data_IF_344228766094
#
_entry.id   IF_344228766094
#
_cell.length_a   1.000
_cell.length_b   1.000
_cell.length_c   1.000
_cell.angle_alpha   90.00
_cell.angle_beta   90.00
_cell.angle_gamma   90.00
#
_symmetry.space_group_name_H-M   'P 1'
#
loop_
_entity.id
_entity.type
_entity.pdbx_description
1 polymer ?
#
# COMPACT_ATOMS: atom_id res chain seq x y z
N UNK A 1 2.21 13.17 13.37
CA UNK A 1 3.11 12.27 12.55
C UNK A 1 4.16 12.61 11.83
N UNK A 2 5.04 13.56 11.97
CA UNK A 2 5.99 14.30 10.47
C UNK A 2 7.20 13.40 10.28
N UNK A 3 6.70 13.27 9.02
CA UNK A 3 8.29 12.72 7.73
C UNK A 3 9.23 13.26 8.39
N UNK A 4 9.84 13.07 9.01
CA UNK A 4 11.18 13.35 9.50
C UNK A 4 12.15 13.22 8.30
N UNK A 5 13.71 13.76 7.89
CA UNK A 5 14.05 13.39 6.95
C UNK A 5 14.76 12.10 6.78
N UNK A 6 15.54 11.38 7.99
CA UNK A 6 15.28 9.60 8.37
C UNK A 6 14.59 9.36 8.36
N UNK A 7 13.09 9.30 8.34
CA UNK A 7 11.87 8.67 7.79
C UNK A 7 12.07 8.16 6.44
N UNK A 8 11.72 9.70 5.46
CA UNK A 8 12.32 9.73 3.83
C UNK A 8 13.25 8.46 3.86
N UNK A 9 14.56 8.90 4.13
CA UNK A 9 15.59 8.02 3.55
C UNK A 9 15.34 6.87 3.80
N UNK A 10 14.99 6.37 5.35
CA UNK A 10 14.93 5.19 5.84
C UNK A 10 13.70 4.29 4.51
N UNK A 11 12.79 4.87 4.20
CA UNK A 11 11.67 4.66 3.30
C UNK A 11 12.34 4.68 1.91
N UNK A 12 12.80 5.46 1.22
CA UNK A 12 13.81 5.40 -0.24
C UNK A 12 14.54 4.08 -0.31
N UNK A 13 15.56 4.10 0.91
CA UNK A 13 16.45 2.70 0.81
C UNK A 13 15.49 1.52 0.91
N UNK A 14 14.72 1.46 1.92
CA UNK A 14 13.82 -0.09 1.49
C UNK A 14 13.16 0.01 0.25
N UNK A 15 12.54 0.65 -0.33
CA UNK A 15 11.74 1.00 -1.68
C UNK A 15 12.91 0.59 -2.29
N UNK A 16 14.33 1.01 -2.07
CA UNK A 16 15.28 0.18 -3.62
C UNK A 16 15.65 -0.95 -3.35
N UNK A 17 15.41 -1.17 -2.07
CA UNK A 17 15.70 -3.17 -1.38
C UNK A 17 14.69 -3.65 -2.60
N UNK A 18 13.46 -2.90 -2.76
CA UNK A 18 12.63 -3.68 -3.43
C UNK A 18 11.30 -4.26 -2.58
N UNK A 19 11.49 -3.88 -0.77
CA UNK A 19 10.41 -4.28 -0.18
C UNK A 19 9.09 -3.86 -0.40
N UNK A 20 8.05 -4.61 0.27
CA UNK A 20 6.43 -3.89 -0.16
C UNK A 20 6.38 -3.04 1.06
N UNK A 21 5.56 -2.19 0.45
CA UNK A 21 4.89 -1.40 1.10
C UNK A 21 4.20 -1.50 2.45
N UNK A 22 3.69 -3.00 2.84
CA UNK A 22 3.18 -3.57 4.13
C UNK A 22 4.67 -3.76 4.34
N UNK A 23 5.91 -4.42 3.99
CA UNK A 23 6.97 -4.47 5.02
C UNK A 23 7.51 -3.03 5.38
N UNK A 24 7.76 -2.63 4.63
CA UNK A 24 8.06 -1.24 5.23
C UNK A 24 8.13 -0.47 5.94
N UNK A 25 6.05 -0.47 5.92
CA UNK A 25 5.36 -0.31 6.89
C UNK A 25 5.40 -0.84 8.47
N UNK A 26 5.75 -2.03 8.53
CA UNK A 26 6.31 -3.00 9.40
C UNK A 26 7.32 -2.53 9.86
N UNK A 27 8.76 -2.41 9.28
CA UNK A 27 9.67 -1.95 9.54
C UNK A 27 10.14 -0.78 10.43
N UNK A 28 9.50 0.17 9.97
CA UNK A 28 9.21 1.65 10.24
C UNK A 28 8.25 2.16 11.27
N UNK A 29 7.63 1.13 11.61
CA UNK A 29 6.68 0.90 12.83
C UNK A 29 5.54 2.19 12.49
N UNK A 30 5.18 2.49 10.91
CA UNK A 30 3.66 3.22 10.13
C UNK A 30 2.91 2.00 9.48
N UNK A 31 1.75 2.78 9.54
CA UNK A 31 0.61 1.89 8.22
C UNK A 31 1.14 2.09 6.96
N UNK A 32 0.64 0.50 5.95
CA UNK A 32 1.03 0.71 4.63
C UNK A 32 0.28 1.80 4.29
N UNK A 33 -0.90 2.18 4.34
CA UNK A 33 -1.01 3.59 4.12
C UNK A 33 -0.68 4.90 3.95
N UNK A 34 0.13 5.10 4.70
CA UNK A 34 0.80 6.24 5.45
C UNK A 34 2.44 5.98 4.57
N UNK A 35 2.67 4.54 4.27
CA UNK A 35 4.28 4.29 2.79
C UNK A 35 3.60 4.62 1.86
N UNK A 36 2.39 4.20 1.17
CA UNK A 36 1.79 4.43 0.13
C UNK A 36 1.70 6.06 -0.28
N UNK A 37 1.05 6.73 0.64
CA UNK A 37 0.58 8.24 0.45
C UNK A 37 2.07 9.03 -0.15
N UNK A 38 3.07 8.65 1.01
CA UNK A 38 4.21 9.23 1.20
C UNK A 38 4.96 8.83 0.17
N UNK A 39 5.26 7.31 -0.59
CA UNK A 39 5.66 6.76 -1.66
C UNK A 39 5.03 7.83 -3.02
N UNK A 40 3.75 7.73 -3.11
CA UNK A 40 3.09 8.96 -4.14
C UNK A 40 3.60 10.41 -4.16
N UNK A 41 3.68 10.67 -2.80
CA UNK A 41 3.91 11.98 -2.68
C UNK A 41 5.48 12.48 -3.25
N UNK A 42 6.46 11.57 -2.81
CA UNK A 42 7.41 11.57 -3.56
C UNK A 42 8.08 11.58 -4.90
N UNK A 43 7.19 11.02 -5.37
CA UNK A 43 7.22 10.67 -7.27
C UNK A 43 8.40 9.17 -7.29
N UNK A 44 8.09 8.22 -5.98
CA UNK A 44 8.58 7.17 -6.10
C UNK A 44 8.48 6.34 -7.64
N UNK A 45 9.30 5.86 -8.40
CA UNK A 45 8.72 4.87 -9.68
C UNK A 45 7.77 3.96 -8.68
N UNK A 46 6.37 3.55 -9.27
CA UNK A 46 5.85 2.17 -8.77
C UNK A 46 7.01 1.04 -9.50
N UNK A 47 7.36 0.73 -8.70
CA UNK A 47 7.77 -1.36 -8.52
C UNK A 47 7.01 -1.84 -9.35
N UNK A 48 7.46 -2.40 -10.91
CA UNK A 48 6.60 -3.32 -11.19
C UNK A 48 6.06 -4.17 -10.23
N UNK A 49 5.01 -4.05 -9.82
CA UNK A 49 4.65 -5.29 -9.09
C UNK A 49 5.00 -6.82 -9.65
N UNK A 50 6.07 -7.64 -8.99
CA UNK A 50 5.59 -9.27 -9.15
C UNK A 50 4.41 -10.11 -9.14
N UNK A 51 3.45 -9.08 -8.21
CA UNK A 51 2.32 -9.51 -7.67
C UNK A 51 1.65 -9.76 -8.86
N UNK A 52 1.51 -11.19 -9.19
CA UNK A 52 0.41 -11.83 -9.92
C UNK A 52 -0.75 -11.63 -9.33
N UNK A 53 -1.68 -10.77 -9.63
CA UNK A 53 -3.29 -10.63 -9.58
C UNK A 53 -3.81 -11.92 -9.08
N UNK A 54 -3.72 -12.65 -8.02
CA UNK A 54 -4.11 -13.51 -7.72
C UNK A 54 -5.49 -12.37 -6.89
N UNK A 55 -6.35 -12.74 -8.01
CA UNK A 55 -7.47 -12.00 -7.61
C UNK A 55 -8.85 -12.92 -7.47
N UNK A 56 -8.43 -12.83 -5.91
CA UNK A 56 -9.55 -13.17 -5.06
C UNK A 56 -10.62 -12.12 -5.44
N UNK A 57 -11.65 -12.69 -5.95
CA UNK A 57 -12.57 -11.81 -6.27
C UNK A 57 -13.42 -11.82 -4.90
N UNK A 58 -13.47 -10.53 -4.81
CA UNK A 58 -14.41 -9.72 -3.93
C UNK A 58 -15.72 -10.26 -4.15
N UNK A 59 -16.30 -11.25 -3.22
CA UNK A 59 -18.23 -11.00 -3.37
C UNK A 59 -19.10 -9.66 -3.24
N UNK A 60 -18.85 -9.67 -4.47
CA UNK A 60 -20.02 -8.15 -4.62
C UNK A 60 -20.93 -8.03 -3.86
N UNK A 61 -21.57 -7.14 -2.93
CA UNK A 61 -22.35 -6.99 -2.06
C UNK A 61 -23.56 -7.58 -2.78
N UNK A 62 -24.32 -8.73 -2.23
CA UNK A 62 -25.62 -9.45 -2.84
C UNK A 62 -26.93 -8.72 -2.88
N UNK A 63 -27.33 -7.80 -3.94
CA UNK A 63 -28.21 -6.92 -4.26
C UNK A 63 -29.46 -7.60 -3.34
N UNK A 64 -29.74 -7.11 -2.31
CA UNK A 64 -30.87 -7.21 -1.31
C UNK A 64 -32.28 -7.34 -2.59
N UNK A 65 -33.06 -8.63 -3.09
CA UNK A 65 -33.57 -8.64 -3.86
C UNK A 65 -34.69 -7.90 -2.91
N UNK A 66 -35.72 -7.15 -4.57
CA UNK A 66 -37.28 -6.40 -3.79
C UNK A 66 -37.52 -7.42 -3.53
N UNK A 67 -38.50 -7.11 -2.38
CA UNK A 67 -39.70 -7.58 -1.31
C UNK A 67 -40.85 -7.07 -2.34
N UNK A 68 -41.46 -8.49 -2.87
CA UNK A 68 -42.74 -8.85 -3.65
C UNK A 68 -43.79 -7.98 -2.65
N UNK A 69 -44.00 -7.34 -3.37
CA UNK A 69 -45.63 -6.99 -2.98
C UNK A 69 -46.55 -6.56 -1.01
#
# INVERSE_FOLDING_TARGET
>A
MDWTAEAIERLKALWAEGHSTAEIGRRMGISKNAVVGKAHRLNLSARPSPIRRDAAPRPAPVPRAPRPV
#
